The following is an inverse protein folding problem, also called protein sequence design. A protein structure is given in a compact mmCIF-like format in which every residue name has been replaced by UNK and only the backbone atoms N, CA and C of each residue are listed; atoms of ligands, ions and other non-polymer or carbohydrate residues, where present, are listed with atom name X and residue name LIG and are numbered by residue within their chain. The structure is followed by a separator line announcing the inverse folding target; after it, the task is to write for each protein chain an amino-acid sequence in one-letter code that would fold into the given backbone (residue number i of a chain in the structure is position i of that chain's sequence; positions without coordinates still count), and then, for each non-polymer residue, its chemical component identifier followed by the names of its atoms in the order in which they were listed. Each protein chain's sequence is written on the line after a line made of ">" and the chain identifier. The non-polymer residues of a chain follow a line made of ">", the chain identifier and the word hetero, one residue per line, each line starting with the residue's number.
data_IF_410285557609
#
_entry.id   IF_410285557609
#
_cell.length_a   1.000
_cell.length_b   1.000
_cell.length_c   1.000
_cell.angle_alpha   90.00
_cell.angle_beta   90.00
_cell.angle_gamma   90.00
#
_symmetry.space_group_name_H-M   'P 1'
#
loop_
_entity.id
_entity.type
_entity.pdbx_description
1 polymer ?
#
# COMPACT_ATOMS: atom_id res chain seq x y z
N UNK A 1 1.26 18.33 -24.17
CA UNK A 1 1.19 19.46 -22.89
C UNK A 1 3.03 19.15 -22.47
N UNK A 2 3.61 20.35 -21.61
CA UNK A 2 4.71 20.20 -21.01
C UNK A 2 4.31 20.57 -19.45
N UNK A 3 5.06 19.73 -18.93
CA UNK A 3 4.74 19.87 -17.37
C UNK A 3 6.08 20.37 -16.53
N UNK A 4 6.13 21.83 -16.28
CA UNK A 4 7.15 21.91 -15.53
C UNK A 4 7.38 21.83 -13.83
N UNK A 5 8.05 21.40 -12.66
CA UNK A 5 8.02 21.70 -11.93
C UNK A 5 8.88 22.82 -11.14
N UNK A 6 7.99 23.56 -10.38
CA UNK A 6 8.72 25.15 -10.08
C UNK A 6 8.72 24.67 -8.35
N UNK A 7 9.72 25.24 -7.68
CA UNK A 7 9.71 25.58 -6.12
C UNK A 7 9.47 27.04 -5.85
N UNK A 8 8.26 27.35 -5.40
CA UNK A 8 7.79 28.62 -4.61
C UNK A 8 9.00 29.03 -3.67
N UNK A 9 9.60 29.82 -4.00
CA UNK A 9 10.69 30.66 -2.56
C UNK A 9 9.84 31.62 -1.71
N UNK A 10 9.25 32.73 -2.57
CA UNK A 10 8.37 34.24 -1.95
C UNK A 10 6.61 33.51 -1.99
N UNK A 11 6.43 33.57 -0.64
CA UNK A 11 4.73 33.70 -0.87
C UNK A 11 4.34 34.35 -2.06
N UNK A 12 4.80 35.67 -2.26
CA UNK A 12 4.53 36.86 -3.26
C UNK A 12 3.77 35.90 -4.36
N UNK A 13 5.09 35.06 -4.74
CA UNK A 13 5.13 34.64 -6.08
C UNK A 13 3.99 34.06 -6.45
N UNK A 14 3.27 33.36 -5.02
CA UNK A 14 2.24 32.42 -5.23
C UNK A 14 0.29 33.44 -5.81
N UNK A 15 0.80 34.72 -5.57
CA UNK A 15 -0.56 35.79 -5.67
C UNK A 15 -0.77 35.80 -7.32
N UNK A 16 0.49 35.89 -8.07
CA UNK A 16 0.93 35.65 -9.02
C UNK A 16 0.91 34.66 -10.25
N UNK A 17 1.43 33.18 -9.97
CA UNK A 17 0.68 32.39 -10.24
C UNK A 17 -0.46 32.33 -10.39
N UNK A 18 -1.07 32.42 -9.16
CA UNK A 18 -3.18 32.40 -9.27
C UNK A 18 -3.37 33.32 -10.63
N UNK A 19 -2.66 34.33 -10.53
CA UNK A 19 -3.60 35.70 -11.88
C UNK A 19 -3.55 34.35 -12.89
N UNK A 20 -2.36 33.74 -13.28
CA UNK A 20 -1.89 32.94 -14.52
C UNK A 20 -3.08 31.77 -14.44
N UNK A 21 -3.34 30.89 -13.42
CA UNK A 21 -4.38 30.27 -13.44
C UNK A 21 -5.56 30.93 -13.64
N UNK A 22 -5.84 31.59 -12.81
CA UNK A 22 -7.18 32.31 -13.70
C UNK A 22 -7.66 32.77 -14.75
N UNK A 23 -6.63 32.69 -15.12
CA UNK A 23 -6.51 33.17 -17.13
C UNK A 23 -6.50 31.80 -17.88
N UNK A 24 -6.69 30.72 -16.64
CA UNK A 24 -6.47 29.11 -17.47
C UNK A 24 -5.19 28.85 -18.43
N UNK A 25 -4.14 29.81 -18.04
CA UNK A 25 -2.46 29.84 -18.34
C UNK A 25 -1.89 28.63 -18.37
N UNK A 26 -1.85 28.07 -17.10
CA UNK A 26 -1.23 27.31 -16.71
C UNK A 26 -2.39 26.06 -15.47
N UNK A 27 -1.98 25.42 -15.02
CA UNK A 27 -2.55 24.60 -13.57
C UNK A 27 -1.05 23.88 -13.01
N UNK A 28 -2.00 24.17 -11.65
CA UNK A 28 -1.07 24.19 -10.56
C UNK A 28 -1.61 22.62 -10.07
N UNK A 29 -0.42 21.57 -10.28
CA UNK A 29 -0.92 20.42 -9.69
C UNK A 29 -0.08 20.37 -7.95
N UNK A 30 -0.76 20.43 -6.98
CA UNK A 30 -0.06 20.34 -6.01
C UNK A 30 0.33 18.68 -5.78
N UNK A 31 1.58 18.20 -6.31
CA UNK A 31 2.18 17.35 -5.09
C UNK A 31 2.25 17.21 -4.02
N UNK A 32 1.32 17.20 -3.41
CA UNK A 32 0.71 16.82 -1.73
C UNK A 32 1.02 15.47 -2.05
N UNK A 33 1.59 14.49 -1.61
CA UNK A 33 1.45 12.98 -0.98
C UNK A 33 1.44 11.95 -1.86
N UNK A 34 1.71 12.06 -3.24
CA UNK A 34 1.68 10.63 -4.12
C UNK A 34 2.90 10.18 -3.00
N UNK A 35 3.97 10.47 -2.69
CA UNK A 35 4.89 9.59 -1.48
C UNK A 35 4.41 9.49 -0.02
N UNK A 36 3.41 10.56 0.11
CA UNK A 36 2.98 10.35 1.40
C UNK A 36 1.92 8.95 1.67
N UNK A 37 1.46 8.54 0.48
CA UNK A 37 0.25 7.90 0.52
C UNK A 37 1.19 6.28 -0.02
N UNK A 38 1.47 6.65 -1.10
CA UNK A 38 3.01 5.37 -0.56
C UNK A 38 3.39 5.18 0.50
N UNK A 39 4.07 6.08 1.18
CA UNK A 39 4.51 5.47 2.29
C UNK A 39 3.33 5.02 3.74
N UNK A 40 2.35 5.14 3.33
CA UNK A 40 1.26 4.56 4.13
C UNK A 40 0.97 3.50 3.91
N UNK A 41 1.08 3.07 2.11
CA UNK A 41 0.42 1.78 1.99
C UNK A 41 1.45 1.24 2.34
N UNK A 42 2.81 1.20 1.97
CA UNK A 42 4.49 0.05 2.53
C UNK A 42 4.03 0.39 4.13
N UNK A 43 3.82 1.24 4.99
CA UNK A 43 3.80 0.95 6.19
C UNK A 43 2.64 -0.31 6.67
N UNK A 44 1.25 -0.65 5.85
CA UNK A 44 0.14 -0.93 5.97
C UNK A 44 0.43 -2.48 5.78
N UNK A 45 1.64 -2.39 4.45
CA UNK A 45 1.73 -4.23 3.91
C UNK A 45 2.89 -5.01 4.72
N UNK A 46 3.75 -3.72 5.50
CA UNK A 46 4.86 -4.17 6.34
C UNK A 46 4.46 -4.36 7.70
N UNK A 47 2.86 -4.16 7.77
CA UNK A 47 2.73 -4.20 9.60
C UNK A 47 2.63 -6.02 9.88
N UNK A 48 1.88 -6.13 8.65
CA UNK A 48 1.63 -7.81 8.87
C UNK A 48 2.98 -8.66 8.47
N UNK A 49 4.16 -8.04 8.56
CA UNK A 49 5.53 -8.94 8.43
C UNK A 49 5.86 -8.95 9.85
N UNK A 50 5.19 -8.83 11.15
CA UNK A 50 5.71 -8.97 12.44
C UNK A 50 4.56 -10.11 12.63
N UNK A 51 3.83 -9.95 12.23
CA UNK A 51 2.61 -10.82 12.71
C UNK A 51 2.70 -12.22 11.93
N UNK A 52 3.95 -12.13 11.37
CA UNK A 52 3.69 -13.16 10.00
C UNK A 52 4.43 -14.65 11.07
N UNK A 53 3.37 -16.01 11.03
CA UNK A 53 3.71 -16.71 11.81
C UNK A 53 4.90 -16.95 11.46
N UNK A 54 5.94 -17.84 12.51
CA UNK A 54 7.06 -18.59 12.06
C UNK A 54 6.97 -19.92 11.66
N UNK A 55 7.99 -20.35 10.33
CA UNK A 55 7.68 -21.38 9.88
C UNK A 55 7.30 -22.82 10.69
N UNK A 56 8.06 -22.77 12.02
CA UNK A 56 7.13 -23.88 12.92
C UNK A 56 6.11 -23.43 13.10
N UNK A 57 5.62 -23.01 13.50
CA UNK A 57 3.65 -22.00 13.78
C UNK A 57 3.16 -23.12 11.97
N UNK A 58 3.72 -22.44 11.11
CA UNK A 58 3.32 -22.61 9.82
C UNK A 58 3.31 -24.35 9.75
N UNK A 59 4.23 -24.64 9.63
CA UNK A 59 4.17 -26.09 9.70
C UNK A 59 3.70 -27.12 11.05
N UNK A 60 3.33 -26.53 11.78
CA UNK A 60 2.30 -27.42 12.85
C UNK A 60 0.81 -27.16 12.90
N UNK A 61 0.30 -26.22 11.92
CA UNK A 61 -0.94 -25.59 11.30
C UNK A 61 -1.19 -26.80 10.37
N UNK A 62 0.14 -26.61 9.21
CA UNK A 62 -0.42 -28.02 8.17
C UNK A 62 -0.35 -29.65 8.49
N UNK A 63 0.37 -30.00 9.59
CA UNK A 63 0.43 -31.06 9.63
C UNK A 63 -0.94 -31.60 10.15
N UNK A 64 -1.55 -30.84 11.31
CA UNK A 64 -2.63 -30.84 12.15
C UNK A 64 -3.63 -30.87 10.72
N UNK A 65 -3.94 -29.78 9.71
CA UNK A 65 -4.79 -30.46 8.60
C UNK A 65 -4.39 -31.16 7.93
N UNK A 66 -3.88 -32.12 7.81
CA UNK A 66 -2.95 -33.00 7.36
C UNK A 66 -3.57 -34.47 7.85
N UNK A 67 -3.26 -34.36 9.32
CA UNK A 67 -3.55 -35.28 9.91
C UNK A 67 -5.21 -35.56 10.39
N UNK A 68 -5.93 -34.64 9.90
CA UNK A 68 -7.73 -34.43 10.01
C UNK A 68 -7.82 -35.34 9.17
N UNK A 69 -7.36 -34.35 7.33
CA UNK A 69 -7.55 -34.85 6.22
C UNK A 69 -7.37 -36.53 6.20
N UNK A 70 -6.48 -37.38 6.84
CA UNK A 70 -5.74 -39.01 6.59
C UNK A 70 -6.94 -39.51 7.45
N UNK A 71 -7.52 -39.01 9.20
CA UNK A 71 -8.23 -39.47 9.97
C UNK A 71 -9.44 -39.33 9.16
N UNK A 72 -9.94 -38.06 8.59
CA UNK A 72 -11.12 -38.61 7.59
C UNK A 72 -11.67 -39.47 6.78
N UNK A 73 -10.00 -40.11 5.73
CA UNK A 73 -9.82 -40.80 4.87
C UNK A 73 -10.24 -42.02 5.47
N UNK A 74 -9.41 -42.55 6.46
CA UNK A 74 -9.45 -44.01 6.93
C UNK A 74 -10.94 -44.52 7.69
N UNK A 75 -11.63 -43.31 7.93
CA UNK A 75 -13.05 -43.47 8.84
C UNK A 75 -14.10 -43.94 7.22
N UNK A 76 -13.63 -43.24 6.21
CA UNK A 76 -15.11 -43.45 5.01
C UNK A 76 -14.36 -44.99 4.15
N UNK A 77 -13.73 -45.83 4.46
CA UNK A 77 -13.14 -47.09 4.20
C UNK A 77 -13.68 -48.54 4.10
N UNK A 78 -14.22 -48.11 5.74
CA UNK A 78 -14.68 -49.13 6.48
C UNK A 78 -16.23 -49.10 6.67
N UNK A 79 -17.26 -49.64 5.78
CA UNK A 79 -18.26 -50.07 5.83
C UNK A 79 -18.88 -51.09 4.41
#
# INVERSE_FOLDING_TARGET
>A
MEALKIKILNPKAKKIIQGLVDLKLIQITEERDSDQKFRLLLKKLRSYSAESPSLDEITKIVEEARTERYERKSTQGHS
#
